data_IF_952703048021
#
_entry.id   IF_952703048021
#
_cell.length_a   1.000
_cell.length_b   1.000
_cell.length_c   1.000
_cell.angle_alpha   90.00
_cell.angle_beta   90.00
_cell.angle_gamma   90.00
#
_symmetry.space_group_name_H-M   'P 1'
#
loop_
_entity.id
_entity.type
_entity.pdbx_description
1 polymer ?
#
# COMPACT_ATOMS: atom_id res chain seq x y z
N UNK A 1 29.63 -5.14 -3.12
CA UNK A 1 29.73 -5.28 -1.82
C UNK A 1 28.71 -5.41 -1.25
N UNK A 2 27.85 -3.67 -1.05
CA UNK A 2 26.62 -4.00 -0.67
C UNK A 2 25.27 -4.64 -1.49
N UNK A 3 25.53 -4.23 -2.89
CA UNK A 3 24.07 -5.15 -3.59
C UNK A 3 24.22 -6.22 -3.49
N UNK A 4 25.36 -7.34 -2.85
CA UNK A 4 25.24 -8.62 -3.41
C UNK A 4 24.82 -9.45 -1.46
N UNK A 5 25.13 -8.35 -0.63
CA UNK A 5 24.50 -8.83 0.80
C UNK A 5 23.22 -8.53 0.81
N UNK A 6 22.37 -7.81 0.47
CA UNK A 6 20.93 -7.49 -0.02
C UNK A 6 20.52 -8.73 -0.32
N UNK A 7 21.24 -9.13 -1.35
CA UNK A 7 20.04 -10.12 -1.94
C UNK A 7 20.52 -11.47 -1.40
N UNK A 8 21.93 -11.31 -0.31
CA UNK A 8 21.95 -12.66 0.49
C UNK A 8 20.74 -12.69 1.90
N UNK A 9 19.77 -11.64 1.90
CA UNK A 9 19.19 -11.39 2.74
C UNK A 9 17.47 -12.33 2.22
N UNK A 10 17.36 -12.18 0.93
CA UNK A 10 15.94 -13.35 0.27
C UNK A 10 16.12 -14.82 0.36
N UNK A 11 15.10 -15.35 0.13
CA UNK A 11 14.92 -16.57 0.24
C UNK A 11 14.88 -17.11 -1.38
N UNK A 12 14.90 -18.25 -1.53
CA UNK A 12 14.90 -18.28 -3.27
C UNK A 12 13.16 -18.04 -3.43
N UNK A 13 12.77 -17.69 -4.65
CA UNK A 13 12.05 -16.88 -5.32
C UNK A 13 11.08 -18.12 -5.94
N UNK A 14 10.00 -18.10 -4.94
CA UNK A 14 8.72 -19.45 -5.74
C UNK A 14 7.71 -18.40 -6.73
N UNK A 15 7.11 -19.18 -7.59
CA UNK A 15 5.75 -18.24 -8.43
C UNK A 15 5.09 -19.65 -8.76
N UNK A 16 4.05 -18.85 -8.49
CA UNK A 16 3.00 -19.47 -9.28
C UNK A 16 2.03 -18.48 -10.30
N UNK A 17 0.94 -18.84 -11.11
CA UNK A 17 0.20 -18.20 -11.74
C UNK A 17 -0.15 -16.89 -11.44
N UNK A 18 0.30 -15.55 -11.56
CA UNK A 18 -0.02 -14.20 -10.95
C UNK A 18 0.56 -13.94 -9.91
N UNK A 19 1.73 -15.08 -9.10
CA UNK A 19 1.70 -14.37 -8.26
C UNK A 19 3.61 -14.58 -7.78
N UNK A 20 4.39 -14.14 -7.43
CA UNK A 20 5.76 -14.33 -6.94
C UNK A 20 5.91 -14.17 -5.45
N UNK A 21 6.98 -15.01 -4.51
CA UNK A 21 7.12 -14.51 -3.03
C UNK A 21 8.40 -14.64 -2.78
N UNK A 22 9.19 -14.47 -1.81
CA UNK A 22 10.08 -14.75 -1.25
C UNK A 22 10.32 -13.95 0.06
N UNK A 23 11.15 -14.45 1.19
CA UNK A 23 10.76 -14.28 2.42
C UNK A 23 12.74 -13.11 2.46
N UNK A 24 12.59 -12.19 3.23
CA UNK A 24 13.21 -11.88 3.78
C UNK A 24 13.28 -11.53 5.77
N UNK A 25 14.38 -12.38 5.92
CA UNK A 25 14.02 -12.64 7.68
C UNK A 25 12.92 -13.29 7.50
N UNK A 26 12.02 -12.94 8.78
CA UNK A 26 10.77 -13.73 8.78
C UNK A 26 9.62 -12.49 8.78
N UNK A 27 9.75 -11.76 7.35
CA UNK A 27 8.95 -11.56 6.81
C UNK A 27 8.82 -11.85 5.15
N UNK A 28 7.23 -12.03 4.52
CA UNK A 28 7.10 -13.20 3.54
C UNK A 28 6.84 -11.57 2.39
N UNK A 29 6.92 -11.77 1.57
CA UNK A 29 6.82 -10.61 0.13
C UNK A 29 6.53 -11.20 -0.90
N UNK A 30 5.55 -10.63 -0.86
CA UNK A 30 4.95 -11.21 -2.12
C UNK A 30 4.51 -9.76 -3.36
N UNK A 31 4.73 -10.49 -4.75
CA UNK A 31 4.06 -9.62 -5.76
C UNK A 31 2.86 -10.51 -6.47
N UNK A 32 2.16 -9.74 -6.16
CA UNK A 32 0.42 -10.23 -6.84
C UNK A 32 -0.05 -9.46 -7.70
N UNK A 33 -0.89 -10.35 -9.04
CA UNK A 33 -1.01 -9.62 -9.74
C UNK A 33 -2.93 -9.92 -9.91
N UNK A 34 -3.22 -9.13 -9.29
CA UNK A 34 -5.07 -9.56 -9.12
C UNK A 34 -6.30 -8.64 -8.52
N UNK A 35 -6.79 -8.92 -7.73
CA UNK A 35 -8.11 -7.83 -7.57
C UNK A 35 -7.75 -8.08 -5.92
N UNK A 36 -7.21 -6.43 -5.36
CA UNK A 36 -7.68 -6.01 -3.90
C UNK A 36 -8.28 -6.34 -3.27
N UNK A 37 -9.70 -6.65 -4.06
CA UNK A 37 -11.24 -6.29 -2.81
C UNK A 37 -11.42 -7.98 -2.49
N UNK A 38 -10.31 -9.29 -2.94
CA UNK A 38 -9.96 -10.44 -2.02
C UNK A 38 -9.16 -10.61 -1.11
N UNK A 39 -7.53 -9.57 -1.15
CA UNK A 39 -7.09 -9.57 0.19
C UNK A 39 -7.53 -9.91 1.60
N UNK A 40 -6.73 -10.95 2.11
CA UNK A 40 -6.88 -10.49 3.69
C UNK A 40 -6.03 -10.16 4.50
N UNK A 41 -5.27 -8.90 4.23
CA UNK A 41 -4.73 -7.93 4.67
C UNK A 41 -5.18 -6.97 5.70
N UNK A 42 -4.33 -6.70 6.76
CA UNK A 42 -4.81 -6.51 8.11
C UNK A 42 -4.78 -4.74 7.34
N UNK A 43 -3.68 -4.10 6.39
CA UNK A 43 -3.91 -2.45 6.01
C UNK A 43 -3.96 -2.91 3.96
N UNK A 44 -4.18 -1.96 3.74
CA UNK A 44 -4.40 -1.36 2.39
C UNK A 44 -3.49 -0.42 2.59
N UNK A 45 -2.85 0.13 1.60
CA UNK A 45 -2.56 1.62 1.18
C UNK A 45 -3.18 2.31 0.09
N UNK A 46 -3.63 3.50 -0.33
CA UNK A 46 -4.19 3.96 -0.81
C UNK A 46 -3.32 5.17 -1.20
N UNK A 47 -2.83 5.47 -2.39
CA UNK A 47 -2.12 6.78 -2.91
C UNK A 47 -2.47 7.86 -3.02
N UNK A 48 -2.58 8.72 -3.01
CA UNK A 48 -3.75 9.63 -3.12
C UNK A 48 -3.33 11.46 -3.53
N UNK A 49 -4.17 12.14 -3.80
CA UNK A 49 -3.09 13.77 -3.78
C UNK A 49 -2.99 14.36 -2.09
N UNK A 50 -2.48 15.23 -1.97
CA UNK A 50 -2.47 15.98 -0.65
C UNK A 50 -3.96 16.32 -0.28
N UNK A 51 -4.80 16.67 -0.67
CA UNK A 51 -6.29 16.32 0.13
C UNK A 51 -6.86 15.33 -0.02
N UNK A 52 -5.65 14.12 -0.06
CA UNK A 52 -6.72 12.95 0.18
C UNK A 52 -8.34 12.44 -0.51
N UNK A 53 -8.16 13.27 -1.33
CA UNK A 53 -9.39 13.40 -2.30
C UNK A 53 -9.30 12.45 -3.68
N UNK A 54 -8.39 11.90 -4.11
CA UNK A 54 -7.95 10.99 -5.17
C UNK A 54 -9.53 9.97 -5.82
N UNK A 55 -9.96 10.43 -6.27
CA UNK A 55 -10.67 9.00 -6.95
C UNK A 55 -10.66 8.96 -8.49
N UNK A 56 -9.66 8.42 -9.02
CA UNK A 56 -9.15 7.71 -10.27
C UNK A 56 -8.27 6.64 -10.28
N UNK A 57 -8.22 5.75 -10.47
CA UNK A 57 -7.15 4.25 -10.74
C UNK A 57 -7.52 3.51 -9.50
N UNK A 58 -6.81 3.10 -9.01
CA UNK A 58 -6.42 2.10 -7.36
C UNK A 58 -7.26 2.77 -6.69
N UNK A 59 -7.05 4.06 -6.28
CA UNK A 59 -8.08 5.11 -5.60
C UNK A 59 -9.27 4.77 -5.38
N UNK A 60 -9.65 5.01 -6.80
CA UNK A 60 -11.46 4.97 -7.30
C UNK A 60 -11.77 2.94 -6.87
N UNK A 61 -11.34 2.83 -6.82
CA UNK A 61 -11.07 1.49 -7.18
C UNK A 61 -11.03 0.94 -5.09
N UNK A 62 -10.74 1.24 -4.49
CA UNK A 62 -10.51 1.32 -3.22
C UNK A 62 -11.80 2.06 -2.42
N UNK A 63 -12.04 3.52 -2.98
CA UNK A 63 -12.99 4.03 -2.37
C UNK A 63 -14.24 3.65 -2.99
N UNK A 64 -14.69 3.16 -3.64
CA UNK A 64 -15.86 2.71 -4.18
C UNK A 64 -16.48 1.42 -3.27
N UNK A 65 -15.26 1.18 -3.14
CA UNK A 65 -15.55 -0.72 -2.22
C UNK A 65 -16.09 -0.08 -0.75
N UNK A 66 -14.91 1.01 -0.15
CA UNK A 66 -14.65 1.19 0.77
C UNK A 66 -16.16 1.88 1.51
N UNK A 67 -16.69 2.69 0.25
CA UNK A 67 -17.77 3.34 0.54
C UNK A 67 -17.28 4.79 1.09
N UNK A 68 -19.24 5.67 1.62
CA UNK A 68 -18.94 7.53 1.05
C UNK A 68 -18.13 7.62 2.78
N UNK A 69 -18.48 6.52 3.78
CA UNK A 69 -17.70 6.96 5.14
C UNK A 69 -16.57 7.23 5.42
N UNK A 70 -15.81 6.72 4.66
CA UNK A 70 -14.39 6.35 4.35
C UNK A 70 -13.93 8.03 3.90
N UNK A 71 -15.04 8.38 2.10
CA UNK A 71 -14.41 9.31 2.11
C UNK A 71 -14.43 10.63 3.06
N UNK A 72 -15.15 10.50 3.76
CA UNK A 72 -15.84 11.65 4.49
C UNK A 72 -15.10 11.76 5.37
N UNK A 73 -14.31 10.67 5.77
CA UNK A 73 -13.27 10.35 7.29
C UNK A 73 -11.76 10.88 6.26
N UNK A 74 -11.46 10.98 5.70
CA UNK A 74 -10.11 10.98 4.26
C UNK A 74 -10.65 12.62 4.35
N UNK A 75 -11.71 13.29 3.90
CA UNK A 75 -11.82 15.13 3.99
C UNK A 75 -11.52 15.25 5.45
N UNK A 76 -12.24 15.01 6.50
CA UNK A 76 -11.81 15.41 8.16
C UNK A 76 -10.56 15.30 8.44
N UNK A 77 -9.81 14.06 8.29
CA UNK A 77 -8.40 14.54 8.25
C UNK A 77 -7.40 14.75 7.51
N UNK A 78 -7.79 14.69 6.20
CA UNK A 78 -7.27 15.59 5.33
C UNK A 78 -6.88 17.34 5.89
N UNK A 79 -8.12 18.00 6.27
CA UNK A 79 -8.20 18.81 6.70
C UNK A 79 -7.39 19.51 7.74
N UNK A 80 -6.48 18.37 8.64
CA UNK A 80 -5.76 18.58 9.72
C UNK A 80 -4.42 18.70 9.38
N UNK A 81 -3.56 19.39 10.44
CA UNK A 81 -2.88 19.11 10.25
C UNK A 81 -1.77 17.27 10.19
N UNK A 82 -1.42 17.24 9.19
CA UNK A 82 -0.73 16.16 8.48
C UNK A 82 0.08 15.75 8.08
N UNK A 83 1.68 14.79 8.03
CA UNK A 83 2.68 14.29 7.75
C UNK A 83 2.76 13.58 5.91
N UNK A 84 1.11 14.01 5.12
CA UNK A 84 0.98 13.13 4.61
C UNK A 84 0.24 12.32 3.81
N UNK A 85 -0.04 11.65 5.30
CA UNK A 85 -0.39 10.03 5.82
C UNK A 85 -1.29 10.50 6.58
N UNK A 86 -2.58 9.80 6.38
CA UNK A 86 -3.81 9.47 7.32
C UNK A 86 -3.80 7.96 7.48
N UNK A 87 -4.62 7.60 8.40
CA UNK A 87 -5.17 6.26 8.51
C UNK A 87 -6.52 6.16 9.20
N UNK A 88 -7.29 5.34 8.15
CA UNK A 88 -9.22 5.82 8.22
C UNK A 88 -9.30 4.62 9.03
N UNK A 89 -10.62 4.09 9.20
CA UNK A 89 -11.42 2.65 9.21
C UNK A 89 -11.69 2.27 7.86
N UNK A 90 -11.98 0.81 7.92
CA UNK A 90 -12.26 0.09 6.31
C UNK A 90 -12.99 0.55 5.73
N UNK A 91 -14.13 0.77 6.24
CA UNK A 91 -15.65 1.10 5.53
C UNK A 91 -16.23 -0.54 5.70
N UNK A 92 -16.38 -0.56 4.13
CA UNK A 92 -17.14 -2.00 3.64
C UNK A 92 -15.96 -3.06 3.30
N UNK A 93 -14.67 -2.68 3.62
CA UNK A 93 -13.69 -3.68 3.29
C UNK A 93 -13.64 -4.90 4.07
N UNK A 94 -13.14 -6.26 3.98
CA UNK A 94 -12.58 -6.50 4.54
C UNK A 94 -11.21 -6.92 5.72
N UNK A 95 -10.74 -5.73 5.94
CA UNK A 95 -9.63 -5.20 6.90
C UNK A 95 -9.84 -4.65 7.77
N UNK A 96 -8.18 -4.16 8.62
CA UNK A 96 -8.29 -3.30 9.80
C UNK A 96 -8.66 -1.70 9.65
N UNK A 97 -7.36 -1.49 8.61
CA UNK A 97 -7.50 -0.02 8.21
C UNK A 97 -6.94 0.08 7.20
N UNK A 98 -7.06 1.57 6.29
CA UNK A 98 -6.93 1.80 5.07
C UNK A 98 -5.76 2.95 5.42
N UNK A 99 -4.09 2.43 4.77
CA UNK A 99 -3.72 4.27 5.15
C UNK A 99 -3.20 4.69 3.87
N UNK A 100 -3.87 6.07 3.89
CA UNK A 100 -3.54 6.87 2.80
C UNK A 100 -2.30 7.25 2.61
N UNK A 101 -1.96 7.30 1.77
CA UNK A 101 -0.27 8.47 1.54
C UNK A 101 -0.48 9.53 0.20
N UNK A 102 0.16 10.36 0.54
CA UNK A 102 0.28 11.70 -0.74
C UNK A 102 1.51 10.78 -1.60
N UNK A 103 0.61 10.68 -2.77
CA UNK A 103 1.14 9.66 -3.88
C UNK A 103 2.84 10.48 -4.15
N UNK A 104 4.06 9.79 -4.35
CA UNK A 104 5.28 10.66 -4.69
C UNK A 104 5.81 10.03 -5.98
N UNK A 105 6.66 10.54 -6.53
CA UNK A 105 7.61 9.71 -7.73
C UNK A 105 8.57 9.96 -7.68
N UNK A 106 9.58 10.60 -6.39
CA UNK A 106 10.79 10.22 -6.18
C UNK A 106 10.82 9.10 -5.73
N UNK A 107 12.12 7.92 -5.86
CA UNK A 107 12.49 6.98 -5.34
C UNK A 107 12.71 6.89 -3.71
N UNK A 108 13.63 7.97 -3.24
CA UNK A 108 13.99 8.54 -1.62
C UNK A 108 12.71 8.90 -1.10
N UNK A 109 11.77 9.47 -1.73
CA UNK A 109 10.55 9.98 -0.88
C UNK A 109 9.55 8.43 -0.76
N UNK A 110 9.50 7.55 -2.15
CA UNK A 110 8.91 6.22 -2.20
C UNK A 110 9.61 5.63 -0.74
N UNK A 111 10.73 5.44 -0.83
CA UNK A 111 11.49 4.18 0.26
C UNK A 111 11.08 5.01 1.44
N UNK A 112 10.89 6.05 1.81
CA UNK A 112 10.05 7.10 3.61
C UNK A 112 9.04 6.93 3.83
N UNK A 113 8.36 6.67 2.67
CA UNK A 113 6.76 6.94 2.61
C UNK A 113 6.35 5.14 3.39
N UNK A 114 6.85 4.17 2.21
CA UNK A 114 7.06 2.83 2.67
C UNK A 114 7.37 2.18 4.73
N UNK A 115 9.07 3.21 4.41
CA UNK A 115 9.40 2.84 5.70
C UNK A 115 8.97 2.68 7.20
N UNK A 116 7.96 4.38 6.80
CA UNK A 116 6.63 5.16 7.58
C UNK A 116 5.35 4.00 7.79
N UNK A 117 4.72 3.94 6.58
CA UNK A 117 3.88 2.77 6.59
C UNK A 117 4.50 1.42 7.73
N UNK A 118 5.61 1.20 7.05
CA UNK A 118 5.98 -0.57 8.06
C UNK A 118 5.84 -0.20 9.39
N UNK A 119 6.87 1.00 9.94
CA UNK A 119 6.72 1.43 11.71
C UNK A 119 5.57 1.72 11.96
N UNK A 120 4.31 2.07 11.06
CA UNK A 120 3.18 2.31 11.91
C UNK A 120 2.52 1.28 11.93
N UNK A 121 2.48 0.19 10.80
CA UNK A 121 1.95 -1.32 11.22
C UNK A 121 2.54 -1.98 12.08
N UNK A 122 3.57 -1.56 12.20
CA UNK A 122 4.44 -2.79 13.48
C UNK A 122 4.06 -2.07 15.04
N UNK A 123 3.95 -0.56 15.07
CA UNK A 123 3.81 0.50 16.29
C UNK A 123 1.83 -0.03 16.42
N UNK A 124 1.10 -0.32 15.34
CA UNK A 124 -0.42 -0.82 15.73
C UNK A 124 -1.02 -2.28 15.90
N UNK A 125 0.22 -3.14 16.04
CA UNK A 125 0.49 -4.77 15.72
C UNK A 125 -0.45 -5.26 15.10
N UNK A 126 -0.39 -4.59 13.70
CA UNK A 126 -0.77 -5.24 11.99
C UNK A 126 0.22 -5.86 11.60
N UNK A 127 -0.57 -7.35 11.04
CA UNK A 127 0.62 -7.93 11.05
C UNK A 127 0.59 -8.31 9.43
N UNK A 128 0.02 -7.18 8.44
CA UNK A 128 -0.04 -7.40 6.81
C UNK A 128 -0.15 -5.76 6.34
N UNK A 129 0.55 -5.75 5.06
CA UNK A 129 0.06 -4.35 4.40
C UNK A 129 0.64 -4.92 2.92
N UNK A 130 -0.82 -3.99 2.53
CA UNK A 130 -0.36 -4.29 0.62
C UNK A 130 -0.05 -2.56 -0.08
N UNK A 131 0.63 -2.68 -0.80
CA UNK A 131 1.10 -1.30 -1.30
C UNK A 131 0.57 -1.46 -2.98
N UNK A 132 -0.19 -0.77 -3.34
CA UNK A 132 0.00 -0.68 -5.11
C UNK A 132 1.15 -0.38 -5.63
N UNK A 133 1.57 -0.33 -6.91
CA UNK A 133 2.28 0.22 -7.68
C UNK A 133 2.69 1.88 -7.50
N UNK A 134 3.43 2.35 -6.04
CA UNK A 134 3.38 3.48 -6.36
C UNK A 134 4.24 4.17 -7.19
N UNK A 135 3.68 5.45 -7.52
CA UNK A 135 4.35 6.34 -8.67
C UNK A 135 3.88 5.95 -9.81
N UNK A 136 3.44 5.15 -10.25
CA UNK A 136 3.07 4.54 -11.75
C UNK A 136 1.62 5.19 -12.04
N UNK A 137 0.89 5.35 -11.14
CA UNK A 137 -0.76 5.89 -11.64
C UNK A 137 -0.79 7.47 -12.49
N UNK A 138 -2.29 7.42 -12.25
CA UNK A 138 -3.05 8.92 -13.14
C UNK A 138 -2.21 9.93 -12.50
N UNK A 139 -1.85 10.13 -10.47
CA UNK A 139 -1.10 11.44 -10.55
C UNK A 139 -0.64 12.28 -11.78
N UNK A 140 0.02 11.78 -13.04
CA UNK A 140 0.63 12.49 -13.64
C UNK A 140 -0.14 12.51 -15.27
N UNK A 141 -1.40 12.33 -15.43
CA UNK A 141 -1.70 12.21 -16.84
C UNK A 141 -1.88 11.13 -17.76
N UNK A 142 -1.22 9.96 -17.30
CA UNK A 142 -1.07 9.14 -18.50
C UNK A 142 -2.03 7.79 -18.40
N UNK A 143 -2.63 7.88 -18.94
CA UNK A 143 -4.09 6.70 -19.50
C UNK A 143 -3.57 5.26 -19.64
N UNK A 144 -3.52 3.97 -18.62
CA UNK A 144 -3.26 2.63 -19.05
C UNK A 144 -2.10 2.25 -18.20
N UNK A 145 -2.58 1.54 -17.41
CA UNK A 145 -1.45 0.35 -16.62
C UNK A 145 -2.15 -0.83 -16.13
N UNK A 146 -2.03 -2.03 -16.81
CA UNK A 146 -2.22 -3.14 -15.36
C UNK A 146 -1.24 -2.86 -14.43
N UNK A 147 -2.04 -2.85 -13.51
CA UNK A 147 -1.72 -2.70 -11.78
C UNK A 147 -0.59 -4.17 -11.23
N UNK A 148 0.81 -4.16 -11.55
CA UNK A 148 1.51 -5.05 -10.54
C UNK A 148 1.28 -4.38 -9.19
N UNK A 149 1.13 -5.21 -8.11
CA UNK A 149 0.76 -5.38 -6.39
C UNK A 149 1.71 -5.59 -5.79
N UNK A 150 1.86 -5.16 -4.59
CA UNK A 150 2.65 -5.78 -3.62
C UNK A 150 2.33 -5.43 -2.44
N UNK A 151 2.38 -7.07 -1.90
CA UNK A 151 2.00 -7.01 -0.12
C UNK A 151 3.09 -7.61 0.24
N UNK A 152 3.45 -7.20 1.25
CA UNK A 152 4.52 -7.39 2.72
C UNK A 152 3.21 -8.40 4.25
N UNK A 153 3.60 -9.65 4.49
CA UNK A 153 3.24 -10.20 5.20
C UNK A 153 4.14 -10.44 6.90
N UNK A 154 4.18 -9.66 7.65
CA UNK A 154 4.83 -10.29 8.44
C UNK A 154 4.41 -11.42 10.17
N UNK A 155 5.47 -11.77 10.10
CA UNK A 155 4.86 -13.09 11.46
C UNK A 155 5.68 -11.91 13.17
N UNK A 156 4.86 -11.86 13.41
CA UNK A 156 5.35 -11.53 15.03
C UNK A 156 5.79 -12.78 15.70
#
# INVERSE_FOLDING_TARGET
MLKEEIFKSFSKITSSSGMHETKMGGVLIQVITGDLTKETTDVIVNSSTNTFSLQSGVSKAILDVAGQTVVAECQRLGSQPNKGVILTQPGKLRLKKILHLVGQTDPKAIQELVKGALQMCAQNNLTSIFFPALGTGELQNRTGMNTQLSRLLYSN
#
